data_IF_867298139443
#
_entry.id   IF_867298139443
#
_cell.length_a   1.000
_cell.length_b   1.000
_cell.length_c   1.000
_cell.angle_alpha   90.00
_cell.angle_beta   90.00
_cell.angle_gamma   90.00
#
_symmetry.space_group_name_H-M   'P 1'
#
loop_
_entity.id
_entity.type
_entity.pdbx_description
1 polymer ?
#
# COMPACT_ATOMS: atom_id res chain seq x y z
N UNK A 1 12.69 -18.38 11.85
CA UNK A 1 11.67 -18.22 10.67
C UNK A 1 12.51 -19.11 9.41
N UNK A 2 11.96 -19.51 8.89
CA UNK A 2 13.15 -20.36 7.50
C UNK A 2 12.24 -19.36 6.42
N UNK A 3 13.53 -19.27 5.85
CA UNK A 3 13.36 -17.86 4.70
C UNK A 3 12.33 -18.08 4.12
N UNK A 4 11.84 -19.25 3.41
CA UNK A 4 10.45 -18.79 2.78
C UNK A 4 9.39 -18.29 3.42
N UNK A 5 9.18 -18.65 5.57
CA UNK A 5 8.36 -17.90 5.67
C UNK A 5 8.58 -16.47 5.64
N UNK A 6 9.77 -16.00 6.29
CA UNK A 6 10.18 -14.67 5.79
C UNK A 6 9.92 -13.92 4.49
N UNK A 7 10.13 -14.53 3.28
CA UNK A 7 9.74 -14.24 2.23
C UNK A 7 8.01 -13.93 1.76
N UNK A 8 7.03 -15.65 2.44
CA UNK A 8 6.22 -15.09 2.62
C UNK A 8 5.40 -13.82 3.88
N UNK A 9 6.24 -13.50 5.07
CA UNK A 9 5.88 -12.31 5.51
C UNK A 9 5.86 -11.04 4.94
N UNK A 10 7.45 -10.59 3.77
CA UNK A 10 6.98 -9.70 3.61
C UNK A 10 6.08 -9.17 1.91
N UNK A 11 5.11 -10.47 1.73
CA UNK A 11 4.68 -10.49 0.50
C UNK A 11 3.40 -10.10 0.93
N UNK A 12 2.92 -10.62 2.06
CA UNK A 12 2.01 -9.90 2.69
C UNK A 12 2.12 -8.75 3.21
N UNK A 13 2.95 -8.31 3.91
CA UNK A 13 3.18 -6.98 4.06
C UNK A 13 2.84 -5.83 3.37
N UNK A 14 3.83 -5.63 2.05
CA UNK A 14 3.90 -4.74 1.05
C UNK A 14 2.45 -5.14 0.25
N UNK A 15 1.64 -5.99 0.13
CA UNK A 15 0.33 -6.51 -0.16
C UNK A 15 -1.11 -5.52 0.72
N UNK A 16 -0.59 -5.38 2.26
CA UNK A 16 -0.92 -4.83 3.40
C UNK A 16 -0.66 -3.69 2.93
N UNK A 17 0.32 -3.16 2.42
CA UNK A 17 0.50 -1.57 1.87
C UNK A 17 0.12 -1.24 1.33
N UNK A 18 -0.17 -2.06 -0.21
CA UNK A 18 -1.04 -1.58 -1.45
C UNK A 18 -2.74 -1.57 -0.88
N UNK A 19 -2.82 -2.41 -0.28
CA UNK A 19 -4.23 -2.07 0.39
C UNK A 19 -5.00 -0.89 1.41
N UNK A 20 -3.35 -0.38 1.89
CA UNK A 20 -4.32 0.22 2.81
C UNK A 20 -3.90 1.89 1.75
N UNK A 21 -3.18 1.86 0.84
CA UNK A 21 -2.95 3.08 0.08
C UNK A 21 -4.53 3.36 -0.99
N UNK A 22 -4.69 1.84 -1.13
CA UNK A 22 -5.64 1.47 -1.85
C UNK A 22 -7.15 2.16 -1.33
N UNK A 23 -7.02 1.93 -0.22
CA UNK A 23 -8.44 2.51 1.11
C UNK A 23 -8.10 4.17 1.25
N UNK A 24 -6.69 4.54 1.25
CA UNK A 24 -6.96 6.09 1.52
C UNK A 24 -7.17 7.43 0.64
N UNK A 25 -6.93 6.45 -1.19
CA UNK A 25 -7.12 6.85 -2.17
C UNK A 25 -8.81 6.76 -2.07
N UNK A 26 -9.68 5.90 -1.35
CA UNK A 26 -11.26 5.50 -1.83
C UNK A 26 -11.69 6.37 -1.20
N UNK A 27 -10.91 6.50 -0.03
CA UNK A 27 -11.80 8.10 0.86
C UNK A 27 -11.32 9.26 0.33
N UNK A 28 -10.18 9.72 -0.75
CA UNK A 28 -10.06 10.63 -1.11
C UNK A 28 -10.96 10.88 -2.36
N UNK A 29 -11.28 10.24 -2.75
CA UNK A 29 -12.07 9.78 -3.70
C UNK A 29 -13.58 10.31 -3.50
N UNK A 30 -14.03 9.88 -2.13
CA UNK A 30 -15.25 10.28 -1.53
C UNK A 30 -15.46 12.07 -1.23
N UNK A 31 -14.23 12.14 -0.57
CA UNK A 31 -13.97 14.09 0.09
C UNK A 31 -13.58 14.87 -1.32
N UNK A 32 -13.10 14.34 -2.23
CA UNK A 32 -13.03 15.74 -3.33
C UNK A 32 -13.60 15.02 -4.62
N UNK A 33 -15.26 15.66 -4.60
CA UNK A 33 -15.94 15.47 -5.75
C UNK A 33 -15.26 15.60 -7.14
N UNK A 34 -14.43 16.56 -7.33
CA UNK A 34 -14.43 17.24 -8.61
C UNK A 34 -12.97 16.02 -8.91
N UNK A 35 -12.60 15.29 -8.49
CA UNK A 35 -11.58 14.75 -8.03
C UNK A 35 -11.42 13.20 -8.17
N UNK A 36 -12.63 13.02 -7.66
CA UNK A 36 -13.40 11.63 -7.65
C UNK A 36 -12.78 10.45 -8.84
N UNK A 37 -12.87 10.60 -9.67
CA UNK A 37 -12.44 9.32 -10.76
C UNK A 37 -10.89 9.54 -10.87
N UNK A 38 -10.17 9.93 -10.72
CA UNK A 38 -8.71 9.96 -10.17
C UNK A 38 -8.18 9.10 -9.23
N UNK A 39 -8.84 9.89 -8.07
CA UNK A 39 -8.87 9.09 -6.69
C UNK A 39 -9.21 7.48 -6.80
N UNK A 40 -10.77 7.18 -7.98
CA UNK A 40 -11.15 6.03 -8.14
C UNK A 40 -10.33 5.05 -9.04
N UNK A 41 -9.55 5.58 -9.78
CA UNK A 41 -8.84 5.14 -10.40
C UNK A 41 -7.44 4.49 -9.48
N UNK A 42 -6.59 5.54 -8.59
CA UNK A 42 -5.78 5.16 -8.44
C UNK A 42 -5.59 3.90 -7.09
N UNK A 43 -7.01 4.11 -6.24
CA UNK A 43 -7.79 2.96 -5.80
C UNK A 43 -7.67 2.00 -6.37
N UNK A 44 -7.88 1.57 -7.93
CA UNK A 44 -8.39 0.49 -8.08
C UNK A 44 -6.71 0.29 -8.77
N UNK A 45 -5.91 0.78 -9.16
CA UNK A 45 -4.52 0.71 -9.02
C UNK A 45 -4.17 -0.18 -8.09
N UNK A 46 -4.17 0.21 -7.12
CA UNK A 46 -3.09 -0.19 -5.94
C UNK A 46 -3.96 -1.53 -5.44
N UNK A 47 -5.23 -1.89 -5.70
CA UNK A 47 -6.10 -3.38 -5.25
C UNK A 47 -5.41 -4.49 -6.39
N UNK A 48 -5.13 -3.40 -7.97
CA UNK A 48 -4.62 -4.38 -8.57
C UNK A 48 -2.78 -4.98 -8.20
N UNK A 49 -2.21 -3.80 -7.82
CA UNK A 49 -1.14 -4.36 -6.92
C UNK A 49 -1.16 -5.51 -5.86
N UNK A 50 -1.67 -5.13 -5.02
CA UNK A 50 -2.07 -5.99 -4.32
C UNK A 50 -1.84 -7.34 -4.43
N UNK A 51 -3.22 -7.53 -5.22
CA UNK A 51 -3.38 -8.93 -6.20
C UNK A 51 -2.49 -9.45 -6.98
N UNK A 52 -1.17 -9.05 -7.53
CA UNK A 52 0.03 -9.14 -8.22
C UNK A 52 0.63 -10.01 -7.16
N UNK A 53 1.01 -8.85 -5.94
CA UNK A 53 1.78 -9.22 -5.11
C UNK A 53 1.71 -10.53 -4.51
N UNK A 54 0.09 -10.81 -3.75
CA UNK A 54 -0.68 -11.68 -2.95
C UNK A 54 -0.02 -12.71 -4.48
N UNK A 55 -0.16 -13.13 -5.24
CA UNK A 55 -0.09 -13.95 -6.66
C UNK A 55 1.36 -14.74 -6.42
N UNK A 56 2.42 -13.81 -5.74
CA UNK A 56 3.48 -14.33 -5.80
C UNK A 56 3.95 -15.45 -4.76
N UNK A 57 3.04 -15.90 -3.75
CA UNK A 57 2.72 -16.64 -1.90
C UNK A 57 2.87 -18.17 -2.88
N UNK A 58 2.02 -18.35 -3.76
CA UNK A 58 2.14 -19.56 -4.80
C UNK A 58 3.57 -20.21 -5.04
N UNK A 59 4.06 -19.20 -6.16
CA UNK A 59 5.25 -18.54 -6.79
C UNK A 59 6.74 -19.30 -5.63
N UNK A 60 6.25 -18.36 -4.40
CA UNK A 60 7.39 -18.30 -3.64
C UNK A 60 7.28 -20.15 -2.50
N UNK A 61 6.11 -20.26 -2.56
CA UNK A 61 5.92 -22.37 -2.03
C UNK A 61 6.02 -22.83 -3.00
N UNK A 62 5.97 -22.35 -4.02
CA UNK A 62 6.79 -24.06 -5.50
C UNK A 62 8.31 -23.55 -5.87
N UNK A 63 8.96 -22.60 -4.99
CA UNK A 63 10.34 -22.19 -4.94
C UNK A 63 10.50 -21.55 -6.73
N UNK A 64 9.84 -20.85 -7.50
CA UNK A 64 9.66 -20.49 -8.74
C UNK A 64 10.19 -18.71 -8.35
N UNK A 65 9.74 -18.77 -7.33
CA UNK A 65 10.24 -17.17 -7.10
C UNK A 65 10.77 -16.84 -5.77
N UNK A 66 12.11 -16.38 -5.70
CA UNK A 66 12.85 -16.15 -4.18
C UNK A 66 13.68 -14.54 -4.27
N UNK A 67 13.43 -14.49 -3.21
CA UNK A 67 14.30 -12.94 -3.22
C UNK A 67 15.19 -12.78 -1.29
N UNK A 68 16.20 -12.77 -1.27
CA UNK A 68 17.14 -12.33 -0.42
C UNK A 68 16.29 -12.05 1.00
N UNK A 69 15.97 -12.40 2.15
CA UNK A 69 15.53 -11.25 3.10
C UNK A 69 15.93 -10.07 3.47
N UNK A 70 17.24 -9.65 3.30
CA UNK A 70 16.94 -7.88 2.94
C UNK A 70 17.13 -7.37 1.84
N UNK A 71 16.22 -7.93 0.99
CA UNK A 71 15.99 -7.35 -0.14
C UNK A 71 14.89 -5.93 -0.31
N UNK A 72 13.70 -6.43 0.79
CA UNK A 72 12.61 -5.24 1.87
C UNK A 72 13.89 -5.23 3.05
N UNK A 73 13.43 -3.79 3.50
CA UNK A 73 13.56 -3.73 5.13
C UNK A 73 11.97 -3.54 5.38
N UNK A 74 12.07 -4.89 6.30
CA UNK A 74 10.49 -4.85 6.93
C UNK A 74 9.82 -3.88 7.86
N UNK A 75 11.13 -2.90 8.16
CA UNK A 75 10.66 -2.08 9.12
C UNK A 75 10.58 -0.73 8.75
N UNK A 76 10.87 -0.59 7.55
CA UNK A 76 10.41 0.85 6.72
C UNK A 76 9.15 0.63 5.74
N UNK A 77 8.49 -0.52 5.66
CA UNK A 77 7.31 -1.19 5.56
C UNK A 77 6.49 -1.36 6.26
N UNK A 78 6.71 -1.78 7.76
CA UNK A 78 6.04 -1.23 8.92
C UNK A 78 5.51 -0.08 9.52
N UNK A 79 6.69 0.60 8.92
CA UNK A 79 6.94 2.12 9.60
C UNK A 79 5.53 3.09 8.27
N UNK A 80 6.21 3.03 7.47
CA UNK A 80 5.33 3.43 6.23
C UNK A 80 3.70 2.57 6.53
N UNK A 81 3.35 1.56 6.25
CA UNK A 81 2.08 0.65 6.76
C UNK A 81 1.30 1.81 8.39
N UNK A 82 2.30 1.85 9.13
CA UNK A 82 1.62 3.02 10.54
C UNK A 82 1.05 4.35 9.90
N UNK A 83 1.84 4.40 9.08
CA UNK A 83 1.99 6.63 8.91
C UNK A 83 0.22 6.36 7.93
N UNK A 84 0.85 5.53 6.94
CA UNK A 84 -0.70 5.38 5.80
C UNK A 84 -1.82 5.21 6.61
N UNK A 85 -2.07 4.32 7.90
CA UNK A 85 -3.25 4.40 8.66
C UNK A 85 -3.83 5.22 9.37
N UNK A 86 -2.50 6.13 9.87
CA UNK A 86 -2.86 7.53 10.68
C UNK A 86 -3.17 8.82 9.50
N UNK A 87 -2.97 8.52 8.34
CA UNK A 87 -3.13 9.18 7.28
C UNK A 87 -4.87 8.73 6.66
N UNK A 88 -5.37 7.71 7.07
CA UNK A 88 -6.56 6.89 6.31
C UNK A 88 -7.39 8.02 7.75
N UNK A 89 -7.21 7.53 8.79
CA UNK A 89 -7.89 7.86 9.78
C UNK A 89 -8.03 9.33 10.05
N UNK A 90 -6.93 10.18 9.59
CA UNK A 90 -7.31 11.92 9.49
C UNK A 90 -7.85 12.28 8.10
N UNK A 91 -8.03 11.38 7.44
CA UNK A 91 -9.08 11.66 6.42
C UNK A 91 -10.30 11.59 7.01
N UNK A 92 -10.80 10.38 7.12
CA UNK A 92 -12.14 10.07 7.68
C UNK A 92 -12.29 11.14 8.92
N UNK A 93 -11.73 11.23 9.86
CA UNK A 93 -12.10 12.23 11.05
C UNK A 93 -12.28 13.75 10.76
N UNK A 94 -11.37 14.02 9.88
CA UNK A 94 -10.43 15.63 9.40
C UNK A 94 -11.46 16.03 7.89
N UNK A 95 -11.11 17.40 8.20
CA UNK A 95 -11.32 18.03 7.34
C UNK A 95 -9.70 18.28 6.32
N UNK A 96 -9.49 18.27 5.35
CA UNK A 96 -8.62 18.10 4.46
C UNK A 96 -8.82 19.15 3.08
N UNK A 97 -7.46 19.92 3.29
CA UNK A 97 -7.16 20.55 1.67
C UNK A 97 -6.47 19.41 0.71
N UNK A 98 -7.23 19.44 -0.61
CA UNK A 98 -6.82 18.98 -1.80
C UNK A 98 -5.42 18.92 -1.67
N UNK A 99 -4.63 19.81 -1.62
CA UNK A 99 -3.52 20.20 -1.71
C UNK A 99 -2.25 19.43 -0.77
N UNK A 100 -3.16 19.22 0.21
CA UNK A 100 -2.61 18.14 1.10
C UNK A 100 -2.76 17.05 1.12
N UNK A 101 -3.74 16.80 0.61
CA UNK A 101 -3.87 15.04 0.19
C UNK A 101 -2.83 14.40 -1.38
N UNK A 102 -2.58 15.66 -2.33
CA UNK A 102 -1.90 15.67 -3.24
C UNK A 102 -0.27 15.20 -2.93
N UNK A 103 -0.22 16.13 -1.76
CA UNK A 103 1.51 15.98 -1.26
C UNK A 103 1.57 15.18 -0.51
N UNK A 104 0.55 14.31 0.21
CA UNK A 104 0.28 13.19 1.11
C UNK A 104 0.39 11.59 -0.20
N UNK A 105 0.08 11.85 -1.28
CA UNK A 105 -0.34 10.97 -2.26
C UNK A 105 1.04 10.90 -2.98
N UNK A 106 1.80 12.00 -3.42
CA UNK A 106 2.82 12.04 -3.69
C UNK A 106 4.36 11.27 -2.97
N UNK A 107 4.30 11.97 -2.04
CA UNK A 107 5.11 11.55 -1.11
C UNK A 107 5.01 9.71 -0.58
N UNK A 108 4.10 9.41 -0.60
CA UNK A 108 3.69 7.90 -0.18
C UNK A 108 3.99 7.23 -1.31
N UNK A 109 4.31 7.58 -2.85
CA UNK A 109 4.05 6.79 -3.93
C UNK A 109 5.64 7.29 -3.71
N UNK A 110 6.44 8.33 -3.72
CA UNK A 110 8.19 7.99 -4.14
C UNK A 110 8.57 7.05 -2.79
N UNK A 111 7.80 7.03 -1.92
CA UNK A 111 8.66 6.14 -0.73
C UNK A 111 8.51 4.62 -1.18
N UNK A 112 7.79 4.35 -2.13
CA UNK A 112 8.19 2.45 -2.85
C UNK A 112 9.25 2.43 -3.48
#
# INVERSE_FOLDING_TARGET
MSLKEVQIEIIELLAKHERALSQLYKEYAKKFLDGKDFWSKLSAEEIGHANWILKLHSKIKEGSVYFKEDRFNKEAIKTSLRYLNNQLSKAQMQEMSLMKALSIARDLENGL
#
